data_IF_434774905364
#
_entry.id   IF_434774905364
#
_cell.length_a   1.000
_cell.length_b   1.000
_cell.length_c   1.000
_cell.angle_alpha   90.00
_cell.angle_beta   90.00
_cell.angle_gamma   90.00
#
_symmetry.space_group_name_H-M   'P 1'
#
loop_
_entity.id
_entity.type
_entity.pdbx_description
1 polymer ?
#
# COMPACT_ATOMS: atom_id res chain seq x y z
N UNK A 1 4.57 19.41 21.71
CA UNK A 1 4.23 20.62 20.86
C UNK A 1 3.63 20.87 19.69
N UNK A 2 2.60 21.31 19.28
CA UNK A 2 1.97 21.58 17.83
C UNK A 2 3.13 21.49 16.58
N UNK A 3 3.36 20.60 15.57
CA UNK A 3 4.08 21.39 14.27
C UNK A 3 2.99 21.61 12.93
N UNK A 4 3.49 21.70 12.40
CA UNK A 4 3.16 22.06 11.04
C UNK A 4 4.11 20.97 10.17
N UNK A 5 2.60 20.28 9.48
CA UNK A 5 3.47 18.86 8.55
C UNK A 5 2.98 19.20 7.44
N UNK A 6 3.24 19.54 6.25
CA UNK A 6 3.18 19.34 4.69
C UNK A 6 3.15 17.53 4.11
N UNK A 7 2.15 17.44 3.36
CA UNK A 7 1.99 16.07 2.93
C UNK A 7 1.76 16.39 1.54
N UNK A 8 2.82 15.77 0.42
CA UNK A 8 3.28 16.18 -0.77
C UNK A 8 2.55 14.65 -1.30
N UNK A 9 2.11 14.50 -2.37
CA UNK A 9 1.32 13.32 -3.10
C UNK A 9 1.02 13.42 -4.52
N UNK A 10 1.13 12.77 -5.44
CA UNK A 10 0.83 13.17 -6.61
C UNK A 10 -1.31 13.22 -6.42
N UNK A 11 -1.72 12.75 -5.89
CA UNK A 11 -2.92 12.92 -5.76
C UNK A 11 -3.48 11.61 -4.25
N UNK A 12 -4.79 11.56 -4.49
CA UNK A 12 -5.52 10.85 -2.89
C UNK A 12 -5.95 9.61 -3.58
N UNK A 13 -5.56 8.85 -4.41
CA UNK A 13 -6.21 7.73 -4.93
C UNK A 13 -6.39 6.40 -3.83
N UNK A 14 -7.49 5.32 -4.94
CA UNK A 14 -7.55 4.61 -3.40
C UNK A 14 -6.67 3.61 -3.66
N UNK A 15 -5.23 3.56 -3.58
CA UNK A 15 -3.66 2.79 -2.94
C UNK A 15 -3.90 2.72 -1.52
N UNK A 16 -3.17 1.76 -0.86
CA UNK A 16 -2.82 1.52 0.42
C UNK A 16 -2.24 2.11 1.04
N UNK A 17 -0.97 3.21 0.05
CA UNK A 17 0.03 4.02 0.43
C UNK A 17 -1.06 5.45 0.75
N UNK A 18 -1.71 6.00 -0.31
CA UNK A 18 -2.84 6.95 -0.03
C UNK A 18 -3.39 7.15 1.15
N UNK A 19 -4.11 5.70 1.34
CA UNK A 19 -4.94 5.16 2.77
C UNK A 19 -4.29 5.50 3.69
N UNK A 20 -3.15 4.94 4.15
CA UNK A 20 -2.49 5.54 5.55
C UNK A 20 -1.71 6.32 5.45
N UNK A 21 -1.49 7.29 4.27
CA UNK A 21 -1.35 9.17 4.43
C UNK A 21 -2.52 9.50 4.93
N UNK A 22 -3.42 9.25 4.63
CA UNK A 22 -5.04 9.95 4.62
C UNK A 22 -4.98 9.61 6.47
N UNK A 23 -5.09 8.21 6.60
CA UNK A 23 -5.24 7.97 8.42
C UNK A 23 -4.30 8.66 9.14
N UNK A 24 -2.79 8.78 8.57
CA UNK A 24 -1.85 9.47 9.46
C UNK A 24 -2.28 11.12 9.64
N UNK A 25 -3.02 11.60 8.29
CA UNK A 25 -3.17 12.59 8.38
C UNK A 25 -4.27 13.43 9.43
N UNK A 26 -5.37 12.13 9.44
CA UNK A 26 -6.46 12.31 10.27
C UNK A 26 -6.39 12.22 11.46
N UNK A 27 -4.87 11.27 12.31
CA UNK A 27 -4.70 11.35 13.52
C UNK A 27 -3.68 12.55 13.94
N UNK A 28 -2.62 12.98 13.51
CA UNK A 28 -2.15 13.99 13.26
C UNK A 28 -2.93 15.20 13.29
N UNK A 29 -4.26 15.70 13.00
CA UNK A 29 -5.24 16.92 13.04
C UNK A 29 -5.56 16.63 14.42
N UNK A 30 -6.40 15.16 14.86
CA UNK A 30 -7.05 15.09 16.05
C UNK A 30 -5.44 15.09 17.52
N UNK A 31 -4.29 14.85 17.09
CA UNK A 31 -3.33 15.13 18.01
C UNK A 31 -2.96 16.63 18.55
N UNK A 32 -3.50 17.72 17.49
CA UNK A 32 -3.73 19.22 17.57
C UNK A 32 -2.63 19.19 16.74
N UNK A 33 -2.01 19.02 15.47
CA UNK A 33 -0.63 19.36 14.48
C UNK A 33 -1.54 20.23 13.37
N UNK A 34 -0.84 20.95 13.01
CA UNK A 34 -1.70 21.47 11.68
C UNK A 34 -0.97 20.87 10.54
N UNK A 35 -2.27 20.37 9.53
CA UNK A 35 -1.86 19.06 7.99
C UNK A 35 -2.35 19.92 7.13
N UNK A 36 -1.38 20.10 6.27
CA UNK A 36 -1.68 20.64 5.03
C UNK A 36 -1.49 19.22 3.89
N UNK A 37 -2.41 18.71 3.10
CA UNK A 37 -1.86 17.77 1.99
C UNK A 37 -2.05 18.48 0.69
N UNK A 38 -0.99 18.23 -0.01
CA UNK A 38 -0.79 19.39 -1.26
C UNK A 38 -0.82 17.87 -2.38
N UNK A 39 -1.16 18.09 -3.51
CA UNK A 39 -1.53 17.28 -4.11
C UNK A 39 -1.13 18.15 -5.74
N UNK A 40 0.33 17.21 -6.53
CA UNK A 40 0.56 17.63 -7.42
C UNK A 40 -0.23 17.50 -8.79
N UNK A 41 -1.03 16.64 -8.98
CA UNK A 41 -1.68 15.95 -9.92
C UNK A 41 -3.18 15.36 -9.53
N UNK A 42 -3.87 16.62 -9.27
CA UNK A 42 -5.26 16.42 -8.36
C UNK A 42 -6.06 15.19 -9.05
N UNK A 43 -6.86 14.64 -9.41
CA UNK A 43 -7.93 13.73 -10.00
C UNK A 43 -7.79 12.59 -11.18
N UNK A 44 -6.30 12.41 -10.72
CA UNK A 44 -5.61 11.64 -11.37
C UNK A 44 -6.27 10.17 -12.12
N UNK A 45 -6.87 9.70 -10.72
CA UNK A 45 -7.44 8.49 -10.67
C UNK A 45 -8.97 8.27 -10.44
N UNK A 46 -9.54 9.51 -10.62
CA UNK A 46 -10.98 9.56 -10.60
C UNK A 46 -12.11 9.62 -9.10
N UNK A 47 -11.74 8.33 -8.63
CA UNK A 47 -12.23 8.44 -7.00
C UNK A 47 -10.98 8.72 -6.08
N UNK A 48 -10.99 9.64 -5.41
CA UNK A 48 -9.96 10.09 -3.72
C UNK A 48 -10.97 9.66 -2.63
N UNK A 49 -9.70 9.56 -2.05
CA UNK A 49 -10.03 9.76 -0.38
C UNK A 49 -10.24 10.81 -0.01
N UNK A 50 -11.71 10.98 0.41
CA UNK A 50 -11.88 12.46 1.41
C UNK A 50 -11.37 12.73 2.50
N UNK A 51 -10.43 14.20 2.42
CA UNK A 51 -9.92 14.38 3.84
C UNK A 51 -10.82 14.57 4.95
N UNK A 52 -10.60 14.64 5.97
CA UNK A 52 -11.11 15.33 7.50
C UNK A 52 -11.42 16.88 7.26
N UNK A 53 -12.19 16.97 7.98
CA UNK A 53 -12.65 18.64 8.42
C UNK A 53 -11.22 19.31 9.22
N UNK A 54 -10.43 20.19 8.85
CA UNK A 54 -9.03 20.51 9.26
C UNK A 54 -7.71 20.50 8.89
N UNK A 55 -8.06 19.78 7.79
CA UNK A 55 -6.91 19.11 7.18
C UNK A 55 -6.88 20.26 6.19
N UNK A 56 -5.83 21.28 5.40
CA UNK A 56 -6.08 21.54 4.36
C UNK A 56 -5.76 20.93 2.83
N UNK A 57 -6.17 21.33 2.33
CA UNK A 57 -5.94 20.95 0.67
C UNK A 57 -5.46 21.70 -0.05
N UNK A 58 -4.34 21.54 -0.72
CA UNK A 58 -3.61 22.65 -1.74
C UNK A 58 -3.72 21.71 -3.46
N UNK A 59 -4.24 22.16 -4.05
CA UNK A 59 -4.03 21.04 -5.47
C UNK A 59 -3.52 22.28 -6.16
N UNK A 60 -2.04 21.79 -6.96
CA UNK A 60 -0.95 22.51 -7.93
C UNK A 60 -1.75 22.19 -9.28
N UNK A 61 -2.14 22.87 -9.56
CA UNK A 61 -3.13 22.94 -11.31
C UNK A 61 -1.83 23.66 -12.16
N UNK A 62 -1.42 22.62 -13.43
CA UNK A 62 -0.71 23.10 -14.17
C UNK A 62 -1.41 23.04 -15.71
N UNK A 63 -1.11 24.13 -16.43
CA UNK A 63 -1.89 24.85 -17.55
C UNK A 63 -1.11 23.81 -18.94
N UNK A 64 0.23 23.54 -18.86
CA UNK A 64 0.80 22.42 -20.34
C UNK A 64 0.26 21.46 -20.25
N UNK A 65 0.37 21.04 -21.41
CA UNK A 65 -0.03 19.42 -22.07
C UNK A 65 1.56 19.03 -22.03
N UNK A 66 2.33 19.80 -22.51
CA UNK A 66 3.91 19.11 -22.37
C UNK A 66 4.34 18.30 -20.95
N UNK A 67 4.69 17.42 -20.93
CA UNK A 67 5.45 16.68 -19.71
C UNK A 67 6.02 17.67 -18.81
N UNK A 68 6.97 18.37 -19.74
CA UNK A 68 8.85 19.09 -18.62
C UNK A 68 8.13 20.07 -18.49
N UNK A 69 7.46 20.89 -19.38
CA UNK A 69 6.60 22.23 -18.95
C UNK A 69 5.91 22.21 -17.31
N UNK A 70 5.10 21.08 -17.65
CA UNK A 70 4.18 21.06 -16.30
C UNK A 70 5.05 20.39 -15.30
N UNK A 71 5.83 19.38 -15.26
CA UNK A 71 6.75 19.12 -13.90
C UNK A 71 7.38 20.57 -13.36
N UNK A 72 7.67 21.67 -14.50
CA UNK A 72 8.78 22.74 -13.90
C UNK A 72 7.54 23.47 -13.21
N UNK A 73 6.28 23.58 -13.64
CA UNK A 73 5.08 24.03 -13.35
C UNK A 73 4.78 23.70 -11.33
N UNK A 74 4.99 22.33 -11.59
CA UNK A 74 4.76 21.72 -10.97
C UNK A 74 5.95 22.42 -9.39
N UNK A 75 7.11 21.92 -9.88
CA UNK A 75 8.26 22.69 -9.15
C UNK A 75 7.96 23.60 -8.33
N UNK A 76 7.59 24.62 -9.33
CA UNK A 76 7.85 26.12 -8.86
C UNK A 76 6.63 26.67 -8.22
N UNK A 77 5.43 25.61 -8.35
CA UNK A 77 4.29 26.34 -7.54
C UNK A 77 4.79 25.67 -5.83
N UNK A 78 5.26 24.39 -5.89
CA UNK A 78 5.30 23.56 -4.75
C UNK A 78 6.21 24.71 -3.84
N UNK A 79 7.81 25.00 -4.45
CA UNK A 79 8.56 25.95 -3.50
C UNK A 79 8.06 27.23 -3.52
N UNK A 80 7.10 27.92 -3.91
CA UNK A 80 6.39 28.93 -3.60
C UNK A 80 5.56 28.78 -2.52
N UNK A 81 4.59 27.70 -2.51
CA UNK A 81 3.90 27.25 -1.60
C UNK A 81 4.66 26.98 -0.22
N UNK A 82 5.88 26.29 -0.09
CA UNK A 82 6.68 25.80 0.81
C UNK A 82 7.76 26.59 1.27
N UNK A 83 7.76 27.91 0.55
CA UNK A 83 8.71 29.50 1.55
C UNK A 83 7.42 30.15 1.90
N UNK A 84 6.55 30.17 2.05
CA UNK A 84 5.36 30.36 3.33
C UNK A 84 4.99 29.90 4.52
N UNK A 85 5.86 28.59 4.40
CA UNK A 85 5.86 27.77 5.45
C UNK A 85 7.16 26.80 5.92
N UNK A 86 8.38 27.57 5.95
CA UNK A 86 9.47 27.52 6.19
C UNK A 86 10.03 26.34 7.16
N UNK A 87 9.19 26.62 8.00
CA UNK A 87 9.09 25.42 9.42
C UNK A 87 8.54 24.24 9.21
N UNK A 88 8.08 24.07 8.81
CA UNK A 88 7.06 23.02 8.14
C UNK A 88 7.98 21.44 8.02
N UNK A 89 7.14 20.72 8.43
CA UNK A 89 7.84 19.42 8.00
C UNK A 89 7.35 19.06 6.54
N UNK A 90 8.22 18.61 5.62
CA UNK A 90 7.72 17.43 4.73
C UNK A 90 7.91 16.13 4.24
N UNK A 91 6.62 15.52 4.22
CA UNK A 91 6.23 14.35 3.95
C UNK A 91 5.99 13.62 2.48
N UNK A 92 6.95 12.52 2.12
CA UNK A 92 6.13 11.94 0.98
C UNK A 92 6.35 10.37 0.56
N UNK A 93 5.34 9.75 0.32
CA UNK A 93 5.02 8.12 0.45
C UNK A 93 5.68 7.92 -0.82
N UNK A 94 5.54 8.55 -2.44
CA UNK A 94 5.30 8.09 -3.26
C UNK A 94 6.75 8.60 -4.33
N UNK A 95 7.30 7.71 -5.51
CA UNK A 95 8.79 8.08 -5.47
C UNK A 95 8.41 9.34 -6.27
N UNK A 96 7.54 9.41 -6.97
CA UNK A 96 7.34 10.99 -8.63
C UNK A 96 7.39 12.31 -7.13
N UNK A 97 6.48 11.78 -6.22
CA UNK A 97 6.18 13.14 -5.32
C UNK A 97 7.23 13.28 -4.73
N UNK A 98 8.15 12.21 -4.16
CA UNK A 98 9.77 12.38 -3.22
C UNK A 98 10.72 13.04 -4.39
N UNK A 99 10.15 12.97 -5.57
CA UNK A 99 11.16 13.26 -6.82
C UNK A 99 10.98 14.84 -6.51
N UNK A 100 9.84 15.47 -7.06
CA UNK A 100 9.38 16.38 -6.67
C UNK A 100 10.05 17.41 -6.30
N UNK A 101 9.28 16.79 -4.76
CA UNK A 101 10.32 17.55 -3.30
C UNK A 101 11.52 18.12 -3.28
N UNK A 102 12.30 16.53 -3.48
CA UNK A 102 13.26 16.27 -3.26
C UNK A 102 14.15 17.68 -4.39
N UNK A 103 13.96 18.23 -5.53
CA UNK A 103 14.67 18.97 -6.24
C UNK A 103 13.89 20.32 -6.25
N UNK A 104 12.66 20.37 -4.96
CA UNK A 104 12.15 21.56 -4.43
C UNK A 104 13.12 21.87 -3.40
N UNK A 105 13.73 20.99 -2.82
CA UNK A 105 14.18 21.27 -1.18
C UNK A 105 15.80 21.71 -1.26
N UNK A 106 16.65 21.88 -2.65
CA UNK A 106 17.49 22.93 -3.71
C UNK A 106 16.96 24.71 -2.82
N UNK A 107 15.24 24.81 -2.76
CA UNK A 107 15.43 26.16 -2.76
C UNK A 107 14.17 26.92 -2.03
N UNK A 108 14.60 25.52 -0.24
CA UNK A 108 13.10 25.72 0.68
C UNK A 108 14.69 25.27 1.34
N UNK A 109 14.31 25.46 3.00
CA UNK A 109 14.84 25.21 4.37
C UNK A 109 13.89 23.93 5.55
N UNK A 110 12.85 23.48 4.75
CA UNK A 110 11.99 22.80 5.13
C UNK A 110 12.60 21.06 5.10
N UNK A 111 12.62 20.75 6.54
CA UNK A 111 12.55 19.43 7.36
C UNK A 111 12.05 18.57 6.12
N UNK A 112 12.79 17.27 5.08
CA UNK A 112 12.15 16.08 4.43
C UNK A 112 12.49 14.87 4.58
N UNK A 113 11.22 14.79 4.82
CA UNK A 113 11.06 13.11 4.72
C UNK A 113 10.22 11.99 3.77
N UNK A 114 11.15 11.19 3.25
CA UNK A 114 10.40 10.64 2.65
C UNK A 114 10.41 8.82 3.23
N UNK A 115 9.60 8.10 2.73
CA UNK A 115 8.64 7.02 2.96
C UNK A 115 8.80 5.92 2.11
N UNK A 116 9.98 4.78 2.23
CA UNK A 116 9.70 3.83 1.16
C UNK A 116 8.22 2.54 1.61
N UNK A 117 7.41 2.84 0.37
CA UNK A 117 6.07 2.02 0.99
C UNK A 117 5.86 0.25 0.18
N UNK A 118 7.40 -0.32 -0.42
CA UNK A 118 7.33 -1.23 -0.97
C UNK A 118 8.25 -1.72 -1.39
N UNK A 119 8.71 -2.63 -2.06
CA UNK A 119 9.66 -3.49 -2.32
C UNK A 119 10.44 -2.90 -3.31
N UNK A 120 11.71 -1.97 -2.78
CA UNK A 120 12.83 -0.93 -3.36
C UNK A 120 13.38 -1.83 -4.95
N UNK A 121 13.48 -3.21 -4.93
CA UNK A 121 13.74 -3.36 -6.10
C UNK A 121 13.04 -3.79 -7.32
N UNK A 122 11.50 -4.12 -6.59
CA UNK A 122 10.64 -3.57 -7.78
C UNK A 122 9.67 -2.68 -8.24
N UNK A 123 9.94 -1.76 -7.29
CA UNK A 123 9.18 -0.82 -7.63
C UNK A 123 10.05 0.66 -6.93
N UNK A 124 10.02 1.71 -8.16
CA UNK A 124 8.85 2.08 -9.28
C UNK A 124 9.66 0.84 -10.19
N UNK A 125 8.55 0.73 -11.37
CA UNK A 125 9.19 -0.02 -12.44
C UNK A 125 10.29 0.53 -13.30
N UNK A 126 11.29 -0.20 -13.58
CA UNK A 126 12.71 0.32 -14.36
C UNK A 126 13.79 1.12 -13.61
N UNK A 127 14.90 0.90 -14.07
CA UNK A 127 16.27 1.30 -13.44
C UNK A 127 16.16 2.69 -13.39
N UNK A 128 15.80 2.86 -14.56
CA UNK A 128 15.73 4.88 -14.37
C UNK A 128 15.09 5.63 -13.51
N UNK A 129 13.71 5.10 -13.18
CA UNK A 129 12.88 5.40 -12.21
C UNK A 129 13.39 5.01 -10.90
N UNK A 130 14.10 3.78 -10.94
CA UNK A 130 14.36 3.64 -9.09
C UNK A 130 16.12 4.40 -8.68
N UNK A 131 16.40 4.85 -10.33
CA UNK A 131 17.48 5.71 -9.77
C UNK A 131 17.40 7.09 -9.37
N UNK A 132 16.24 7.80 -9.80
CA UNK A 132 15.71 8.97 -9.56
C UNK A 132 15.28 9.14 -8.23
N UNK A 133 14.78 7.45 -8.16
CA UNK A 133 13.84 7.63 -6.55
C UNK A 133 15.52 7.81 -5.33
N UNK A 134 16.75 6.95 -6.07
CA UNK A 134 17.50 6.56 -4.98
C UNK A 134 18.47 7.77 -5.16
N UNK A 135 18.22 8.65 -6.28
CA UNK A 135 18.95 10.34 -5.71
C UNK A 135 18.30 10.71 -5.45
N UNK A 136 16.41 11.04 -5.07
CA UNK A 136 15.49 11.90 -4.29
C UNK A 136 15.84 11.90 -3.03
N UNK A 137 16.14 10.02 -2.74
CA UNK A 137 16.34 9.93 -0.96
C UNK A 137 18.04 10.41 -0.29
N UNK A 138 18.94 10.89 -1.31
CA UNK A 138 19.98 11.86 -0.71
C UNK A 138 19.44 13.07 -0.44
N UNK A 139 18.61 13.95 -0.98
CA UNK A 139 18.00 15.13 0.28
C UNK A 139 16.74 14.65 1.34
N UNK A 140 16.38 13.60 1.67
CA UNK A 140 16.16 13.26 3.05
C UNK A 140 16.46 13.87 3.95
N UNK A 141 16.21 14.60 4.91
CA UNK A 141 16.82 14.67 6.61
C UNK A 141 15.98 13.47 7.13
N UNK A 142 15.26 12.63 6.73
CA UNK A 142 15.08 11.49 7.29
C UNK A 142 14.17 10.30 6.76
N UNK A 143 14.51 8.68 6.74
CA UNK A 143 13.39 8.34 6.02
C UNK A 143 12.96 7.21 6.09
N UNK A 144 11.92 6.95 5.88
CA UNK A 144 10.65 5.95 6.76
C UNK A 144 10.97 4.68 6.07
N UNK A 145 11.21 3.49 6.34
CA UNK A 145 11.50 2.03 5.81
C UNK A 145 10.34 1.65 6.80
N UNK A 146 9.47 0.53 6.36
CA UNK A 146 8.81 -0.60 7.04
C UNK A 146 9.43 -1.52 7.70
N UNK A 147 10.62 -2.54 6.79
CA UNK A 147 11.23 -3.54 7.13
C UNK A 147 12.40 -3.11 7.02
N UNK A 148 13.73 -3.96 8.14
CA UNK A 148 14.93 -3.96 7.65
C UNK A 148 15.58 -4.00 6.79
N UNK A 149 14.78 -5.39 5.87
CA UNK A 149 15.15 -5.78 4.29
C UNK A 149 15.27 -4.61 3.32
N UNK A 150 14.08 -3.77 3.57
CA UNK A 150 13.89 -2.66 2.51
C UNK A 150 14.43 -2.01 2.98
N UNK A 151 15.10 -1.23 4.65
CA UNK A 151 16.12 -0.55 4.51
C UNK A 151 17.25 -0.73 3.90
N UNK A 152 18.19 -2.26 3.71
CA UNK A 152 19.10 -2.64 3.91
C UNK A 152 19.42 -3.12 2.26
N UNK A 153 18.29 -2.44 1.52
CA UNK A 153 18.36 -2.40 -0.41
C UNK A 153 19.54 -0.94 -0.68
N UNK A 154 19.25 -0.51 0.26
CA UNK A 154 20.01 1.10 -0.18
C UNK A 154 21.05 1.48 0.53
N UNK A 155 22.16 2.15 0.08
CA UNK A 155 23.89 2.47 0.37
C UNK A 155 23.40 2.98 2.13
N UNK A 156 25.07 3.09 2.99
CA UNK A 156 24.85 2.86 3.93
C UNK A 156 24.31 4.73 4.38
N UNK A 157 24.68 5.58 3.62
CA UNK A 157 24.47 6.49 3.77
C UNK A 157 22.75 7.60 3.87
N UNK A 158 22.20 6.53 3.01
CA UNK A 158 20.37 6.42 3.29
C UNK A 158 20.44 5.63 4.44
N UNK A 159 20.94 4.70 4.54
CA UNK A 159 20.57 3.87 5.68
C UNK A 159 20.35 4.64 7.29
N UNK A 160 21.62 5.30 7.57
CA UNK A 160 22.36 5.66 8.29
C UNK A 160 20.91 7.24 8.71
N UNK A 161 20.46 7.46 7.92
CA UNK A 161 18.53 8.20 8.10
C UNK A 161 17.59 7.64 7.98
N UNK A 162 18.10 6.38 8.01
CA UNK A 162 16.81 5.80 8.13
C UNK A 162 16.36 5.03 9.64
N UNK A 163 14.76 4.95 9.43
CA UNK A 163 14.06 4.74 10.85
C UNK A 163 13.05 3.70 10.14
N UNK A 164 12.81 2.56 11.26
CA UNK A 164 11.90 1.60 10.08
C UNK A 164 10.47 1.76 11.45
N UNK A 165 9.42 1.90 10.46
CA UNK A 165 8.15 2.66 10.90
C UNK A 165 7.03 1.54 10.28
N UNK A 166 6.62 0.50 10.41
CA UNK A 166 5.89 -0.22 9.65
C UNK A 166 4.67 0.54 9.80
N UNK A 167 3.44 -0.61 9.13
CA UNK A 167 2.51 0.20 8.43
C UNK A 167 1.28 0.28 10.30
N UNK A 168 0.60 0.96 10.34
CA UNK A 168 -0.23 0.95 10.92
C UNK A 168 -1.71 0.43 11.37
N UNK A 169 -1.87 -0.78 11.63
CA UNK A 169 -3.67 -1.07 11.64
C UNK A 169 -4.54 -0.13 11.99
N UNK A 170 -5.58 -0.18 11.34
CA UNK A 170 -6.60 0.55 11.11
C UNK A 170 -7.58 0.03 12.44
N UNK A 171 -7.24 1.34 13.31
CA UNK A 171 -8.16 1.71 14.73
C UNK A 171 -9.49 1.00 14.83
N UNK A 172 -10.66 0.38 13.34
CA UNK A 172 -11.98 0.56 13.87
C UNK A 172 -12.22 -0.94 13.10
N UNK A 173 -11.50 -1.87 13.30
CA UNK A 173 -11.35 -3.15 12.97
C UNK A 173 -12.66 -3.89 13.38
N UNK A 174 -13.67 -4.52 13.12
CA UNK A 174 -14.68 -5.22 13.39
C UNK A 174 -13.70 -6.22 14.89
N UNK A 175 -14.66 -6.99 15.92
CA UNK A 175 -13.64 -7.45 16.68
C UNK A 175 -13.85 -8.95 16.30
N UNK A 176 -12.56 -9.80 16.50
CA UNK A 176 -12.94 -11.01 15.99
C UNK A 176 -14.29 -11.91 16.58
N UNK A 177 -14.27 -13.00 15.37
CA UNK A 177 -15.61 -13.63 15.53
C UNK A 177 -14.98 -15.19 16.63
N UNK A 178 -15.93 -15.24 17.94
CA UNK A 178 -16.13 -16.25 18.38
C UNK A 178 -16.77 -17.39 18.08
N UNK A 179 -16.71 -18.07 17.72
CA UNK A 179 -17.43 -19.89 17.08
C UNK A 179 -16.94 -20.20 15.56
N UNK A 180 -17.90 -20.89 15.18
CA UNK A 180 -17.95 -21.14 13.45
C UNK A 180 -18.02 -19.61 12.68
N UNK A 181 -17.00 -19.78 11.66
CA UNK A 181 -16.56 -19.16 10.47
C UNK A 181 -17.42 -19.03 9.15
N UNK A 182 -17.58 -18.52 8.49
CA UNK A 182 -18.03 -18.53 7.10
C UNK A 182 -17.38 -19.61 6.14
N UNK A 183 -17.78 -20.55 5.51
CA UNK A 183 -16.78 -21.67 5.00
C UNK A 183 -16.08 -20.82 3.51
N UNK A 184 -15.49 -19.75 4.16
CA UNK A 184 -15.19 -18.30 2.88
C UNK A 184 -13.98 -18.33 3.09
N UNK A 185 -12.83 -18.88 2.30
CA UNK A 185 -11.64 -18.12 1.95
C UNK A 185 -11.27 -17.29 1.21
N UNK A 186 -10.67 -16.01 1.91
CA UNK A 186 -10.81 -14.60 0.94
C UNK A 186 -9.46 -13.59 1.20
N UNK A 187 -9.70 -13.19 -0.02
CA UNK A 187 -8.64 -11.77 -0.31
C UNK A 187 -9.27 -10.68 -0.40
N UNK A 188 -8.16 -9.56 -0.26
CA UNK A 188 -8.91 -7.89 -0.80
C UNK A 188 -7.55 -7.61 -0.80
N UNK A 189 -7.48 -7.26 -2.54
CA UNK A 189 -6.28 -6.14 -3.13
C UNK A 189 -6.58 -6.17 -4.68
N UNK A 190 -5.97 -5.21 -4.96
CA UNK A 190 -6.37 -5.20 -6.60
C UNK A 190 -5.85 -5.93 -7.94
N UNK A 191 -6.49 -6.26 -8.68
CA UNK A 191 -6.60 -7.49 -9.45
C UNK A 191 -5.13 -7.00 -10.48
N UNK A 192 -4.08 -7.22 -9.56
CA UNK A 192 -2.88 -6.99 -10.41
C UNK A 192 -1.80 -8.30 -10.72
N UNK A 193 -0.57 -8.14 -11.18
CA UNK A 193 0.07 -9.03 -11.59
C UNK A 193 1.39 -9.11 -10.45
N UNK A 194 1.69 -7.89 -9.51
CA UNK A 194 2.05 -8.25 -8.44
C UNK A 194 1.75 -9.22 -7.32
N UNK A 195 0.15 -9.43 -7.55
CA UNK A 195 -0.74 -10.14 -6.49
C UNK A 195 -0.74 -11.28 -6.83
N UNK A 196 -0.32 -12.09 -7.67
CA UNK A 196 -0.38 -13.44 -8.56
C UNK A 196 -1.82 -14.58 -8.07
N UNK A 197 -2.86 -13.37 -8.50
CA UNK A 197 -3.88 -14.17 -8.41
C UNK A 197 -4.26 -15.65 -8.51
N UNK A 198 -3.45 -15.77 -10.06
CA UNK A 198 -3.63 -17.11 -10.62
C UNK A 198 -2.89 -18.25 -9.63
N UNK A 199 -2.04 -17.74 -9.17
CA UNK A 199 -1.35 -19.08 -8.15
C UNK A 199 -2.25 -19.25 -6.99
N UNK A 200 -3.56 -18.45 -6.28
CA UNK A 200 -4.30 -18.43 -5.64
C UNK A 200 -5.43 -19.61 -5.70
N UNK A 201 -5.66 -18.85 -7.51
CA UNK A 201 -7.01 -19.34 -8.23
C UNK A 201 -6.48 -21.00 -8.04
N UNK A 202 -5.31 -21.47 -8.91
CA UNK A 202 -4.48 -22.96 -8.79
C UNK A 202 -4.78 -23.98 -7.58
N UNK A 203 -4.11 -23.12 -6.01
CA UNK A 203 -3.68 -23.74 -5.01
C UNK A 203 -5.56 -23.92 -4.79
N UNK A 204 -6.11 -22.96 -5.01
CA UNK A 204 -8.53 -23.16 -4.58
C UNK A 204 -8.52 -24.39 -5.31
N UNK A 205 -8.40 -24.30 -6.55
CA UNK A 205 -8.52 -25.44 -7.73
C UNK A 205 -8.37 -26.77 -7.16
N UNK A 206 -6.84 -26.77 -6.35
CA UNK A 206 -6.38 -28.54 -5.72
C UNK A 206 -7.54 -28.82 -4.97
N UNK A 207 -8.12 -28.03 -3.69
CA UNK A 207 -8.50 -28.51 -3.05
C UNK A 207 -10.03 -28.57 -2.81
N UNK A 208 -10.38 -27.68 -4.11
CA UNK A 208 -11.96 -27.56 -4.61
C UNK A 208 -13.46 -28.65 -4.33
N UNK A 209 -12.39 -30.09 -4.70
CA UNK A 209 -13.26 -31.40 -4.36
C UNK A 209 -13.22 -31.78 -3.14
N UNK A 210 -12.27 -31.40 -2.57
CA UNK A 210 -11.94 -32.32 -1.08
C UNK A 210 -12.57 -31.57 -0.50
N UNK A 211 -12.89 -30.12 -0.18
CA UNK A 211 -13.81 -29.52 0.43
C UNK A 211 -15.14 -28.67 -0.14
N UNK A 212 -15.85 -29.08 -0.51
CA UNK A 212 -16.76 -28.99 -1.13
C UNK A 212 -17.86 -27.39 -0.79
N UNK A 213 -17.78 -27.58 0.33
CA UNK A 213 -18.33 -26.36 0.88
C UNK A 213 -18.12 -25.00 0.84
N UNK A 214 -16.44 -25.30 0.86
CA UNK A 214 -16.00 -23.76 0.67
C UNK A 214 -15.48 -23.19 -0.64
N UNK A 215 -15.36 -21.64 -0.44
CA UNK A 215 -15.63 -20.80 -1.46
C UNK A 215 -14.82 -19.77 -1.69
N UNK A 216 -13.82 -19.77 -2.89
CA UNK A 216 -13.20 -18.32 -2.46
C UNK A 216 -13.39 -17.16 -3.16
N UNK A 217 -13.08 -16.03 -2.44
CA UNK A 217 -13.84 -14.93 -2.79
C UNK A 217 -12.51 -13.60 -3.13
N UNK A 218 -12.52 -13.59 -3.97
CA UNK A 218 -11.82 -12.40 -4.12
C UNK A 218 -12.31 -10.79 -4.47
N UNK A 219 -11.90 -10.08 -3.59
CA UNK A 219 -12.14 -8.50 -3.51
C UNK A 219 -11.37 -7.71 -4.37
N UNK A 220 -11.34 -6.86 -4.99
CA UNK A 220 -11.16 -5.79 -5.55
C UNK A 220 -11.34 -5.71 -6.91
N UNK A 221 -10.69 -4.75 -7.75
CA UNK A 221 -10.69 -4.29 -9.07
C UNK A 221 -9.13 -4.26 -9.71
N UNK A 222 -8.81 -4.34 -11.51
CA UNK A 222 -8.00 -4.32 -11.66
C UNK A 222 -7.78 -4.76 -13.49
N UNK A 223 -6.89 -4.67 -13.67
CA UNK A 223 -6.24 -5.20 -15.25
C UNK A 223 -6.45 -6.53 -15.48
N UNK A 224 -6.15 -7.82 -14.26
CA UNK A 224 -6.25 -8.52 -14.36
C UNK A 224 -7.63 -9.23 -14.77
N UNK A 225 -8.38 -8.76 -14.39
CA UNK A 225 -10.27 -8.82 -14.11
C UNK A 225 -10.76 -10.55 -15.05
N UNK A 226 -10.10 -10.06 -16.14
CA UNK A 226 -11.44 -10.54 -17.63
C UNK A 226 -10.45 -11.78 -17.34
N UNK A 227 -8.59 -11.95 -17.49
CA UNK A 227 -7.95 -12.87 -17.24
C UNK A 227 -8.38 -13.86 -16.35
N UNK A 228 -8.78 -13.51 -15.03
CA UNK A 228 -9.05 -14.39 -14.13
C UNK A 228 -10.32 -14.55 -14.32
N UNK A 229 -11.19 -14.40 -14.55
CA UNK A 229 -12.24 -14.23 -15.10
C UNK A 229 -12.06 -16.01 -15.92
N UNK A 230 -11.90 -15.72 -17.03
CA UNK A 230 -11.34 -16.60 -17.78
C UNK A 230 -10.58 -17.80 -17.75
N UNK A 231 -9.71 -17.81 -16.31
CA UNK A 231 -9.02 -18.85 -15.94
C UNK A 231 -10.37 -19.36 -15.04
N UNK A 232 -11.09 -18.77 -14.01
CA UNK A 232 -11.99 -19.92 -13.26
C UNK A 232 -12.92 -20.51 -14.18
N UNK A 233 -13.25 -19.94 -15.16
CA UNK A 233 -14.22 -20.50 -16.39
C UNK A 233 -13.48 -21.74 -16.70
N UNK A 234 -12.07 -21.80 -16.92
CA UNK A 234 -11.57 -22.95 -17.89
C UNK A 234 -11.45 -24.45 -16.51
N UNK A 235 -11.19 -23.76 -15.10
CA UNK A 235 -11.32 -24.68 -13.77
C UNK A 235 -12.95 -25.39 -14.00
N UNK A 236 -13.95 -24.70 -14.47
CA UNK A 236 -15.39 -24.97 -13.86
C UNK A 236 -15.68 -24.50 -12.49
N UNK A 237 -15.17 -23.72 -12.02
CA UNK A 237 -15.26 -22.75 -10.88
C UNK A 237 -15.85 -21.90 -10.27
N UNK A 238 -17.01 -21.28 -11.38
CA UNK A 238 -17.41 -20.02 -11.72
C UNK A 238 -18.44 -19.84 -10.29
N UNK A 239 -18.95 -20.62 -9.86
CA UNK A 239 -19.45 -21.16 -8.15
C UNK A 239 -19.11 -21.22 -7.20
N UNK A 240 -18.07 -21.21 -7.40
CA UNK A 240 -16.66 -21.36 -5.98
C UNK A 240 -15.46 -20.32 -6.20
N UNK A 241 -15.53 -19.76 -7.07
CA UNK A 241 -14.25 -18.42 -6.98
C UNK A 241 -15.09 -17.58 -7.43
N UNK A 242 -15.14 -15.97 -6.54
CA UNK A 242 -15.88 -15.31 -6.89
C UNK A 242 -15.09 -13.87 -7.02
N UNK A 243 -15.22 -13.21 -7.80
CA UNK A 243 -15.14 -12.14 -8.05
C UNK A 243 -16.17 -11.04 -8.09
N UNK A 244 -16.18 -10.27 -6.65
CA UNK A 244 -17.42 -9.42 -6.49
C UNK A 244 -17.29 -8.20 -6.77
N UNK A 245 -15.77 -7.62 -7.41
CA UNK A 245 -15.78 -6.36 -7.25
C UNK A 245 -15.07 -5.62 -6.07
N UNK A 246 -15.16 -3.77 -6.23
CA UNK A 246 -14.73 -3.51 -4.88
C UNK A 246 -15.76 -3.82 -3.89
N UNK A 247 -15.53 -3.50 -2.58
CA UNK A 247 -16.44 -3.40 -1.59
C UNK A 247 -15.17 -2.47 -1.07
N UNK A 248 -16.67 -1.63 -0.62
CA UNK A 248 -16.53 -0.31 0.74
C UNK A 248 -16.55 -0.27 1.99
N UNK A 249 -17.11 -1.41 2.58
CA UNK A 249 -17.01 -1.96 3.57
C UNK A 249 -16.14 -3.55 3.73
N UNK A 250 -14.99 -3.65 2.88
CA UNK A 250 -14.15 -5.10 3.13
C UNK A 250 -13.84 -5.64 4.46
N UNK A 251 -13.75 -4.75 5.43
CA UNK A 251 -13.43 -5.63 6.64
C UNK A 251 -14.87 -6.64 7.34
N UNK A 252 -16.09 -5.83 7.06
CA UNK A 252 -17.23 -6.42 7.55
C UNK A 252 -17.33 -7.58 6.78
N UNK A 253 -16.75 -7.26 5.33
CA UNK A 253 -16.80 -8.47 4.38
C UNK A 253 -15.87 -9.82 4.76
N UNK A 254 -14.78 -9.62 5.40
CA UNK A 254 -13.65 -10.06 5.24
C UNK A 254 -13.73 -10.87 6.57
N UNK A 255 -14.37 -9.77 7.64
CA UNK A 255 -14.23 -10.51 9.13
C UNK A 255 -15.02 -12.24 9.22
N UNK A 256 -15.93 -12.63 9.03
CA UNK A 256 -16.84 -13.35 9.20
C UNK A 256 -16.04 -15.07 8.23
N UNK A 257 -15.43 -14.78 7.50
CA UNK A 257 -14.73 -15.73 6.67
C UNK A 257 -13.71 -16.72 7.51
N UNK A 258 -13.81 -17.53 6.63
CA UNK A 258 -12.59 -18.37 8.15
C UNK A 258 -11.06 -18.39 7.99
N UNK A 259 -10.94 -17.84 6.67
CA UNK A 259 -9.18 -17.59 6.45
C UNK A 259 -8.80 -16.16 5.18
N UNK A 260 -7.49 -15.76 5.83
CA UNK A 260 -7.64 -14.98 4.61
C UNK A 260 -6.49 -15.17 3.88
N UNK A 261 -6.12 -15.45 2.44
CA UNK A 261 -4.97 -15.54 1.79
C UNK A 261 -4.31 -14.60 1.04
N UNK A 262 -3.09 -14.54 0.77
CA UNK A 262 -2.03 -13.95 -0.06
C UNK A 262 -1.05 -14.32 -0.95
N UNK A 263 -1.00 -14.10 -2.23
CA UNK A 263 -0.06 -14.97 -2.83
C UNK A 263 0.63 -14.15 -3.74
N UNK A 264 0.77 -12.84 -3.07
CA UNK A 264 1.80 -11.73 -3.94
C UNK A 264 3.13 -11.97 -3.92
N UNK A 265 3.53 -12.19 -4.92
CA UNK A 265 5.28 -11.89 -5.66
C UNK A 265 6.16 -11.08 -4.70
N UNK A 266 5.13 -10.15 -4.94
CA UNK A 266 6.71 -8.99 -3.28
C UNK A 266 5.32 -7.75 -2.96
N UNK A 267 5.74 -7.52 -1.77
CA UNK A 267 5.01 -6.57 -0.76
C UNK A 267 6.15 -5.69 -0.02
N UNK A 268 5.40 -4.56 0.39
CA UNK A 268 5.74 -3.90 1.95
C UNK A 268 5.37 -4.69 2.55
N UNK A 269 4.46 -4.08 3.45
CA UNK A 269 3.81 -4.67 4.52
C UNK A 269 2.29 -4.41 4.12
N UNK A 270 1.36 -5.64 3.71
CA UNK A 270 -0.15 -5.80 3.19
C UNK A 270 -0.64 -4.96 4.45
N UNK A 271 -1.37 -4.03 3.94
CA UNK A 271 -2.41 -3.66 5.32
C UNK A 271 -3.47 -4.36 5.42
N UNK A 272 -4.17 -5.22 4.24
CA UNK A 272 -5.40 -6.21 4.58
C UNK A 272 -4.86 -7.44 4.96
N UNK A 273 -3.58 -7.99 4.93
CA UNK A 273 -2.87 -9.29 6.10
C UNK A 273 -3.28 -8.47 7.93
N UNK A 274 -2.32 -7.47 7.60
CA UNK A 274 -2.58 -6.69 9.40
C UNK A 274 -4.00 -6.75 9.63
N UNK A 275 -5.02 -6.12 8.95
CA UNK A 275 -6.16 -6.13 9.32
C UNK A 275 -7.02 -7.85 9.43
N UNK A 276 -6.94 -8.36 8.81
CA UNK A 276 -7.16 -9.93 8.50
C UNK A 276 -6.58 -10.68 9.81
N UNK A 277 -5.49 -10.12 10.22
CA UNK A 277 -4.85 -10.60 11.60
C UNK A 277 -5.63 -10.05 13.15
N UNK A 278 -5.79 -8.92 12.94
CA UNK A 278 -6.51 -7.90 13.57
C UNK A 278 -7.82 -8.02 14.17
N UNK A 279 -8.51 -9.16 13.18
CA UNK A 279 -9.79 -9.50 13.48
C UNK A 279 -9.94 -10.83 13.67
N UNK A 280 -8.48 -11.64 13.94
CA UNK A 280 -8.29 -12.75 14.04
C UNK A 280 -8.30 -13.87 13.45
N UNK A 281 -8.42 -13.24 11.92
CA UNK A 281 -8.26 -14.63 10.73
C UNK A 281 -7.06 -15.40 11.14
N UNK A 282 -7.33 -16.70 11.05
CA UNK A 282 -6.41 -17.34 10.14
C UNK A 282 -5.44 -16.30 8.81
N UNK A 283 -4.50 -16.50 8.70
CA UNK A 283 -3.69 -16.36 7.32
C UNK A 283 -2.75 -17.55 6.59
N UNK A 284 -2.77 -17.48 5.31
CA UNK A 284 -1.64 -17.88 4.94
C UNK A 284 -1.20 -17.05 3.58
N UNK A 285 0.16 -16.67 3.55
CA UNK A 285 0.56 -15.80 2.76
C UNK A 285 2.19 -16.22 2.41
N UNK A 286 2.13 -14.95 0.81
CA UNK A 286 3.58 -15.76 0.91
C UNK A 286 4.83 -14.74 1.23
N UNK A 287 5.56 -15.43 1.32
CA UNK A 287 6.97 -14.84 2.08
C UNK A 287 7.52 -14.04 1.17
N UNK A 288 6.85 -12.97 0.62
CA UNK A 288 7.49 -11.69 0.26
C UNK A 288 9.12 -11.20 0.53
N UNK A 289 9.66 -11.16 -0.42
CA UNK A 289 10.92 -10.37 -0.20
C UNK A 289 10.88 -9.18 0.29
N UNK A 290 11.73 -8.11 1.01
CA UNK A 290 11.28 -7.46 2.02
C UNK A 290 11.01 -7.80 3.38
N UNK A 291 10.29 -8.76 3.60
CA UNK A 291 10.21 -9.31 4.94
C UNK A 291 8.50 -9.10 5.77
N UNK A 292 8.04 -8.13 4.91
CA UNK A 292 6.93 -7.24 5.60
C UNK A 292 5.76 -8.64 6.56
N UNK A 293 5.64 -9.86 5.79
CA UNK A 293 4.58 -10.75 5.86
C UNK A 293 5.36 -11.32 7.62
N UNK A 294 6.64 -11.61 7.21
CA UNK A 294 7.72 -12.74 8.71
C UNK A 294 8.48 -11.45 9.45
N UNK A 295 7.57 -10.60 9.79
CA UNK A 295 7.71 -9.35 10.75
C UNK A 295 6.22 -9.86 11.76
N UNK A 296 5.28 -10.02 11.42
CA UNK A 296 4.03 -10.17 12.04
C UNK A 296 3.45 -11.51 12.20
N UNK A 297 4.17 -12.42 11.17
CA UNK A 297 3.47 -13.91 11.24
C UNK A 297 4.67 -14.95 11.51
N UNK A 298 4.11 -15.71 12.86
CA UNK A 298 5.08 -16.87 12.84
C UNK A 298 4.49 -18.11 12.14
N UNK A 299 5.18 -18.64 11.45
CA UNK A 299 4.63 -19.99 10.50
C UNK A 299 4.01 -20.87 11.99
N UNK A 300 3.27 -21.30 11.82
CA UNK A 300 2.42 -22.38 12.62
C UNK A 300 2.01 -21.75 14.16
N UNK A 301 2.01 -20.57 14.50
CA UNK A 301 1.45 -20.25 15.30
C UNK A 301 0.24 -18.73 15.05
N UNK A 302 0.19 -18.31 14.64
CA UNK A 302 -0.75 -17.13 13.93
C UNK A 302 -0.99 -16.79 12.37
N UNK A 303 0.07 -17.82 11.81
CA UNK A 303 -0.58 -17.93 10.22
C UNK A 303 0.33 -18.80 9.73
N UNK A 304 0.71 -18.96 8.22
CA UNK A 304 1.07 -19.69 7.40
C UNK A 304 2.06 -18.76 6.14
N UNK A 305 3.58 -19.14 6.31
CA UNK A 305 4.66 -18.09 5.29
C UNK A 305 4.59 -19.36 4.59
N UNK A 306 4.40 -19.08 3.31
CA UNK A 306 4.64 -20.37 1.42
C UNK A 306 5.55 -19.26 1.31
N UNK A 307 6.29 -19.88 0.17
CA UNK A 307 7.42 -19.38 -0.94
C UNK A 307 6.25 -18.81 -2.00
N UNK A 308 7.47 -17.83 -2.15
CA UNK A 308 7.06 -16.89 -3.35
C UNK A 308 6.46 -18.04 -4.35
N UNK A 309 5.35 -17.78 -5.26
CA UNK A 309 5.35 -18.82 -6.48
C UNK A 309 5.15 -20.01 -6.61
N UNK A 310 4.82 -20.64 -5.09
CA UNK A 310 4.90 -21.92 -4.94
C UNK A 310 3.45 -22.37 -4.64
N UNK A 311 2.62 -22.76 -5.73
CA UNK A 311 1.31 -23.04 -5.24
C UNK A 311 1.13 -24.33 -4.83
N UNK A 312 2.03 -25.44 -4.63
CA UNK A 312 1.80 -26.64 -4.02
C UNK A 312 2.15 -26.44 -2.54
N UNK A 313 2.50 -25.23 -2.10
CA UNK A 313 3.00 -25.14 -0.20
C UNK A 313 1.75 -24.21 -0.11
N UNK A 314 1.23 -23.38 -0.77
CA UNK A 314 -0.25 -22.84 -0.64
C UNK A 314 -1.24 -24.01 -0.89
N UNK A 315 -1.43 -24.88 -1.57
CA UNK A 315 -2.10 -25.48 -1.14
C UNK A 315 -2.03 -26.49 0.14
N UNK A 316 -0.85 -27.04 0.76
CA UNK A 316 -0.72 -27.80 1.80
C UNK A 316 -1.15 -27.16 2.91
N UNK A 317 -0.82 -25.50 2.90
CA UNK A 317 -0.89 -24.54 4.33
C UNK A 317 -2.54 -24.10 3.99
#
# INVERSE_FOLDING_TARGET
MKKEIIIVTISLGNDGAERILTELARQWVHDGHHITVIQTSPNRYGNEYALEKGIEQIEIHTTSSNKVIRFMQEIKELIKILKTRPNATCLSFLSASSFILAISSWFIKNRIVFSERNNPRKVPIGWHQQALRNFAFRFADTLVFQTEDARSYFPKSVQNRGVIIPNPINGKLPPPIEGEREKTIVTACRLHPQKNLPMMINAFSMLADEFPAYKLVIYGQGVLEDELRAQIKSLNLENRILLPGFASNILEKVAPCSMFVSSSDFEGISNSMLEALGMGLPVVVTDCPVGGARMVIKSGENGILVPVGDTQAMYEA
#
